data_IF_933650777309
#
_entry.id   IF_933650777309
#
_cell.length_a   1.000
_cell.length_b   1.000
_cell.length_c   1.000
_cell.angle_alpha   90.00
_cell.angle_beta   90.00
_cell.angle_gamma   90.00
#
_symmetry.space_group_name_H-M   'P 1'
#
loop_
_entity.id
_entity.type
_entity.pdbx_description
1 polymer ?
#
# COMPACT_ATOMS: atom_id res chain seq x y z
N UNK A 1 -26.08 21.02 1.39
CA UNK A 1 -25.20 19.50 1.81
C UNK A 1 -24.06 19.35 0.59
N UNK A 2 -23.07 19.07 1.45
CA UNK A 2 -21.77 18.71 0.82
C UNK A 2 -21.12 17.76 0.20
N UNK A 3 -22.36 17.53 -1.02
CA UNK A 3 -22.37 16.15 -1.45
C UNK A 3 -20.56 16.21 -2.25
N UNK A 4 -19.91 17.16 -2.40
CA UNK A 4 -18.27 17.13 -2.81
C UNK A 4 -17.37 16.45 -1.77
N UNK A 5 -17.63 16.22 -0.37
CA UNK A 5 -16.46 15.76 0.26
C UNK A 5 -16.68 14.45 0.10
N UNK A 6 -18.15 13.91 0.00
CA UNK A 6 -18.17 12.04 -0.21
C UNK A 6 -17.67 12.06 -1.49
N UNK A 7 -17.93 12.66 -2.42
CA UNK A 7 -17.47 12.49 -3.99
C UNK A 7 -15.95 12.08 -3.69
N UNK A 8 -15.32 13.40 -3.37
CA UNK A 8 -13.51 13.17 -2.75
C UNK A 8 -13.18 11.69 -2.39
N UNK A 9 -13.97 11.87 -0.60
CA UNK A 9 -13.61 10.34 -0.24
C UNK A 9 -13.94 8.55 -1.15
N UNK A 10 -14.97 8.82 -1.91
CA UNK A 10 -14.96 7.85 -2.46
C UNK A 10 -13.68 7.64 -3.50
N UNK A 11 -13.59 8.33 -4.36
CA UNK A 11 -12.30 8.63 -5.17
C UNK A 11 -11.05 8.29 -4.91
N UNK A 12 -10.80 8.66 -3.63
CA UNK A 12 -9.85 8.38 -2.72
C UNK A 12 -9.39 7.04 -2.24
N UNK A 13 -10.65 6.34 -1.78
CA UNK A 13 -10.96 5.00 -1.37
C UNK A 13 -10.73 4.32 -2.45
N UNK A 14 -11.13 4.65 -3.68
CA UNK A 14 -10.98 3.74 -4.91
C UNK A 14 -9.47 3.66 -5.42
N UNK A 15 -9.23 4.76 -5.50
CA UNK A 15 -7.65 4.84 -5.91
C UNK A 15 -6.84 4.09 -5.04
N UNK A 16 -6.68 4.10 -3.68
CA UNK A 16 -5.92 3.40 -2.89
C UNK A 16 -6.02 1.93 -2.75
N UNK A 17 -7.36 1.61 -2.77
CA UNK A 17 -7.54 0.20 -2.78
C UNK A 17 -7.12 -0.56 -4.27
N UNK A 18 -7.12 0.04 -5.18
CA UNK A 18 -6.59 -0.41 -6.39
C UNK A 18 -5.29 -0.30 -6.40
N UNK A 19 -4.45 0.19 -5.56
CA UNK A 19 -2.99 0.67 -5.14
C UNK A 19 -2.44 -0.68 -4.37
N UNK A 20 -3.45 -0.60 -3.42
CA UNK A 20 -3.11 -2.01 -2.56
C UNK A 20 -3.35 -3.26 -3.23
N UNK A 21 -4.16 -3.52 -4.30
CA UNK A 21 -4.34 -4.46 -5.01
C UNK A 21 -2.99 -4.69 -6.26
N UNK A 22 -2.68 -4.13 -6.56
CA UNK A 22 -1.27 -3.41 -7.50
C UNK A 22 -0.38 -4.36 -6.87
N UNK A 23 -0.01 -3.78 -5.39
CA UNK A 23 1.16 -3.82 -4.96
C UNK A 23 0.99 -5.48 -4.23
N UNK A 24 -0.05 -5.93 -3.80
CA UNK A 24 -0.71 -7.35 -3.79
C UNK A 24 0.42 -8.02 -4.27
N UNK A 25 0.05 -8.18 -5.78
CA UNK A 25 -0.28 -8.80 -7.06
C UNK A 25 1.67 -8.18 -7.69
N UNK A 26 1.99 -7.55 -7.08
CA UNK A 26 3.59 -7.19 -7.38
C UNK A 26 4.62 -8.45 -6.13
N UNK A 27 3.81 -8.24 -5.11
CA UNK A 27 4.61 -9.07 -4.15
C UNK A 27 4.51 -10.46 -4.27
N UNK A 28 3.51 -10.93 -4.60
CA UNK A 28 3.16 -12.30 -5.07
C UNK A 28 3.90 -12.37 -6.72
N UNK A 29 4.41 -11.73 -7.54
CA UNK A 29 5.25 -12.18 -8.72
C UNK A 29 6.63 -11.95 -8.21
N UNK A 30 7.12 -11.07 -7.43
CA UNK A 30 8.52 -10.92 -6.61
C UNK A 30 8.67 -12.42 -5.87
N UNK A 31 7.79 -12.50 -5.07
CA UNK A 31 8.18 -14.35 -4.53
C UNK A 31 7.93 -15.37 -5.71
N UNK A 32 7.36 -15.24 -6.50
CA UNK A 32 7.56 -16.41 -7.70
C UNK A 32 8.76 -16.53 -8.41
N UNK A 33 9.20 -15.30 -8.96
CA UNK A 33 10.50 -14.72 -9.41
C UNK A 33 11.77 -15.21 -8.57
N UNK A 34 11.90 -15.08 -6.93
CA UNK A 34 12.93 -15.25 -6.28
C UNK A 34 12.76 -16.76 -5.74
N UNK A 35 11.64 -17.08 -5.87
CA UNK A 35 11.48 -18.84 -5.75
C UNK A 35 12.10 -19.96 -7.06
N UNK A 36 13.04 -20.08 -6.44
CA UNK A 36 13.35 -21.50 -8.14
C UNK A 36 13.07 -22.71 -7.86
N UNK A 37 11.05 -22.40 -7.44
CA UNK A 37 10.54 -23.83 -7.81
C UNK A 37 9.25 -23.20 -7.68
N UNK A 38 8.64 -24.02 -8.71
CA UNK A 38 7.15 -23.80 -9.32
C UNK A 38 6.11 -23.80 -7.69
N UNK A 39 5.76 -23.00 -7.32
CA UNK A 39 4.80 -22.45 -6.28
C UNK A 39 3.58 -23.31 -6.50
N UNK A 40 3.07 -23.29 -7.51
CA UNK A 40 2.12 -23.86 -7.93
C UNK A 40 2.05 -24.98 -7.80
N UNK A 41 2.80 -25.72 -8.39
CA UNK A 41 3.05 -27.27 -8.25
C UNK A 41 3.19 -27.96 -6.68
N UNK A 42 3.97 -27.06 -6.04
CA UNK A 42 4.60 -27.40 -4.17
C UNK A 42 3.13 -27.21 -3.71
N UNK A 43 2.11 -26.40 -3.99
CA UNK A 43 0.61 -26.41 -3.18
C UNK A 43 -0.44 -26.81 -3.71
N UNK A 44 -0.52 -27.42 -5.20
CA UNK A 44 -1.62 -28.35 -5.72
C UNK A 44 -1.44 -29.58 -5.93
N UNK A 45 -0.07 -29.92 -6.24
CA UNK A 45 0.20 -31.46 -6.81
C UNK A 45 0.87 -31.56 -5.67
N UNK A 46 2.08 -31.46 -5.37
CA UNK A 46 2.53 -31.93 -3.82
C UNK A 46 1.81 -31.42 -2.53
N UNK A 47 0.74 -30.98 -2.84
CA UNK A 47 0.00 -30.35 -1.13
C UNK A 47 0.88 -29.89 0.18
N UNK A 48 2.17 -28.92 -0.39
CA UNK A 48 2.60 -28.51 0.59
C UNK A 48 2.48 -27.56 1.65
N UNK A 49 1.31 -28.14 2.96
CA UNK A 49 0.86 -27.10 3.23
C UNK A 49 1.07 -25.84 3.98
N UNK A 50 2.50 -26.60 3.98
CA UNK A 50 3.76 -25.63 5.05
C UNK A 50 4.30 -24.55 3.94
N UNK A 51 4.26 -24.58 2.73
CA UNK A 51 4.52 -23.37 2.23
C UNK A 51 3.07 -22.88 1.96
N UNK A 52 2.46 -23.24 1.98
CA UNK A 52 0.80 -22.21 1.97
C UNK A 52 0.29 -21.40 2.98
N UNK A 53 1.02 -21.95 4.30
CA UNK A 53 1.22 -20.72 5.39
C UNK A 53 2.25 -19.97 5.51
N UNK A 54 3.37 -20.16 4.70
CA UNK A 54 4.73 -19.02 4.62
C UNK A 54 3.86 -17.88 3.46
N UNK A 55 3.14 -18.70 2.33
CA UNK A 55 2.84 -17.50 1.41
C UNK A 55 1.15 -16.60 2.01
N UNK A 56 0.63 -17.52 2.76
CA UNK A 56 -0.42 -16.51 3.26
C UNK A 56 0.19 -15.16 4.72
N UNK A 57 1.17 -16.00 5.68
CA UNK A 57 2.10 -15.09 6.48
C UNK A 57 2.69 -14.19 5.61
N UNK A 58 3.53 -13.67 4.80
CA UNK A 58 4.12 -13.24 3.39
C UNK A 58 2.69 -12.08 3.21
N UNK A 59 1.87 -12.41 2.50
CA UNK A 59 0.87 -11.87 2.00
C UNK A 59 0.56 -10.39 3.44
N UNK A 60 0.21 -11.28 4.29
CA UNK A 60 -0.02 -10.62 5.90
C UNK A 60 1.07 -9.56 6.22
N UNK A 61 2.41 -9.91 5.89
CA UNK A 61 3.27 -8.83 6.20
C UNK A 61 2.96 -7.60 5.50
N UNK A 62 3.16 -7.94 3.94
CA UNK A 62 2.50 -7.45 2.80
C UNK A 62 1.40 -6.24 3.02
N UNK A 63 0.05 -6.82 3.27
CA UNK A 63 -0.76 -5.85 3.68
C UNK A 63 -0.86 -4.88 5.08
N UNK A 64 0.40 -5.10 6.01
CA UNK A 64 0.51 -4.41 7.34
C UNK A 64 0.90 -3.40 6.53
N UNK A 65 2.46 -3.73 5.32
CA UNK A 65 3.36 -2.86 5.20
C UNK A 65 2.34 -1.56 4.73
N UNK A 66 1.51 -1.85 3.27
CA UNK A 66 0.56 -1.02 2.73
C UNK A 66 -0.24 -0.54 3.42
N UNK A 67 -0.85 -0.83 4.23
CA UNK A 67 -1.61 0.10 5.31
C UNK A 67 -1.17 0.67 6.28
N UNK A 68 0.09 0.48 6.63
CA UNK A 68 1.31 1.85 7.51
C UNK A 68 1.34 2.82 6.03
N UNK A 69 1.89 2.46 5.12
CA UNK A 69 2.36 3.45 3.78
C UNK A 69 0.82 4.47 3.67
N UNK A 70 -0.11 3.92 3.32
CA UNK A 70 -1.54 4.70 3.52
C UNK A 70 -1.70 5.77 4.32
N UNK A 71 -1.87 5.36 5.85
CA UNK A 71 -2.19 5.53 6.87
C UNK A 71 -0.85 7.07 7.30
N UNK A 72 -0.07 6.92 6.98
CA UNK A 72 1.44 8.24 6.68
C UNK A 72 0.83 9.15 6.37
N UNK A 73 0.90 10.34 7.76
CA UNK A 73 0.20 11.88 7.09
C UNK A 73 1.65 12.55 6.22
N UNK A 74 1.44 12.77 4.87
CA UNK A 74 2.26 13.07 4.14
C UNK A 74 2.52 14.65 3.83
N UNK A 75 1.38 15.57 5.35
CA UNK A 75 1.10 16.96 5.54
C UNK A 75 2.18 17.67 6.13
N UNK A 76 3.34 16.92 7.13
CA UNK A 76 3.64 17.51 7.70
C UNK A 76 4.92 18.23 6.69
N UNK A 77 5.13 18.52 5.49
CA UNK A 77 6.00 19.24 4.95
C UNK A 77 5.30 20.22 4.58
N UNK A 78 4.02 20.37 3.77
CA UNK A 78 3.19 21.59 3.53
C UNK A 78 2.80 22.51 4.19
N UNK A 79 2.98 22.16 5.67
CA UNK A 79 2.61 23.08 5.97
C UNK A 79 4.03 23.84 6.63
N UNK A 80 5.01 23.09 6.79
CA UNK A 80 6.21 24.11 6.77
C UNK A 80 6.41 25.09 6.10
N UNK A 81 6.43 25.00 4.95
CA UNK A 81 7.04 25.72 4.10
C UNK A 81 5.59 27.09 3.58
N UNK A 82 4.42 26.67 4.00
CA UNK A 82 3.59 27.61 4.01
C UNK A 82 3.92 28.85 5.46
N UNK A 83 4.33 28.31 6.16
CA UNK A 83 4.53 28.66 7.21
C UNK A 83 5.94 30.37 6.74
N UNK A 84 7.06 29.64 6.12
CA UNK A 84 8.03 30.19 6.08
C UNK A 84 7.84 31.31 4.97
N UNK A 85 6.91 31.34 4.33
CA UNK A 85 6.54 31.98 3.10
C UNK A 85 5.70 33.31 3.70
N UNK A 86 5.11 32.69 4.80
CA UNK A 86 4.03 34.01 5.81
C UNK A 86 4.88 34.87 6.28
N UNK A 87 6.32 34.47 6.98
CA UNK A 87 7.23 35.03 7.67
C UNK A 87 7.87 35.81 6.61
N UNK A 88 8.50 35.91 5.80
CA UNK A 88 8.94 36.33 4.48
C UNK A 88 8.35 37.45 4.09
N UNK A 89 6.59 37.02 3.83
CA UNK A 89 5.62 38.17 3.62
C UNK A 89 5.62 39.37 4.47
N UNK A 90 5.89 38.97 5.78
CA UNK A 90 5.69 39.83 6.76
C UNK A 90 6.68 40.67 7.56
N UNK A 91 7.66 40.43 6.39
CA UNK A 91 9.14 40.94 6.46
C UNK A 91 9.23 41.67 5.66
N UNK A 92 8.33 42.27 4.46
CA UNK A 92 9.18 43.14 3.05
C UNK A 92 7.72 44.05 3.86
#
# INVERSE_FOLDING_TARGET
MEWTGVIHGVIDTVIYSVLGIVLMGLGFLLINFFSPFSLKKEIEDDQNIALGIIIGAVFIGIAIIVGSVITSPSSSSKSVEKNIEQKIEQQK
#
